data_IF_864680048239
#
_entry.id   IF_864680048239
#
_cell.length_a   1.000
_cell.length_b   1.000
_cell.length_c   1.000
_cell.angle_alpha   90.00
_cell.angle_beta   90.00
_cell.angle_gamma   90.00
#
_symmetry.space_group_name_H-M   'P 1'
#
loop_
_entity.id
_entity.type
_entity.pdbx_description
1 polymer ?
#
# COMPACT_ATOMS: atom_id res chain seq x y z
N UNK A 1 -2.00 9.82 -18.98
CA UNK A 1 -1.76 8.31 -19.23
C UNK A 1 -0.58 7.32 -18.20
N UNK A 2 -0.21 8.01 -17.18
CA UNK A 2 1.30 7.48 -16.53
C UNK A 2 1.53 7.57 -15.45
N UNK A 3 1.14 8.33 -14.52
CA UNK A 3 1.39 9.44 -12.92
C UNK A 3 1.00 8.49 -12.09
N UNK A 4 -0.26 7.76 -11.88
CA UNK A 4 -1.00 7.27 -10.66
C UNK A 4 -0.16 5.50 -10.47
N UNK A 5 0.27 5.02 -11.52
CA UNK A 5 0.64 3.79 -11.35
C UNK A 5 2.26 3.90 -11.61
N UNK A 6 2.45 4.97 -11.99
CA UNK A 6 4.22 5.32 -11.65
C UNK A 6 4.07 5.30 -10.04
N UNK A 7 3.02 6.10 -9.39
CA UNK A 7 2.81 6.30 -7.83
C UNK A 7 3.13 4.91 -7.17
N UNK A 8 2.38 3.74 -7.45
CA UNK A 8 2.67 2.07 -6.83
C UNK A 8 3.89 1.92 -6.53
N UNK A 9 4.38 1.20 -7.80
CA UNK A 9 5.77 1.20 -8.48
C UNK A 9 6.84 1.87 -7.66
N UNK A 10 6.97 3.22 -7.39
CA UNK A 10 7.38 3.71 -6.64
C UNK A 10 7.61 4.00 -5.59
N UNK A 11 6.12 3.64 -5.17
CA UNK A 11 5.87 3.72 -3.33
C UNK A 11 6.40 2.75 -2.62
N UNK A 12 6.34 1.44 -3.17
CA UNK A 12 6.98 0.52 -3.14
C UNK A 12 8.66 0.41 -2.99
N UNK A 13 9.02 0.76 -4.50
CA UNK A 13 10.84 1.72 -4.29
C UNK A 13 11.01 2.19 -3.00
N UNK A 14 10.58 3.14 -3.10
CA UNK A 14 10.70 3.87 -1.59
C UNK A 14 10.56 3.51 -0.72
N UNK A 15 9.44 2.54 -0.06
CA UNK A 15 9.23 2.14 1.31
C UNK A 15 10.45 0.82 1.23
N UNK A 16 10.93 0.26 0.29
CA UNK A 16 11.52 -1.04 0.07
C UNK A 16 12.66 -0.16 0.55
N UNK A 17 13.21 0.84 0.35
CA UNK A 17 14.78 1.74 0.67
C UNK A 17 14.92 2.53 1.80
N UNK A 18 13.42 2.74 2.35
CA UNK A 18 13.25 3.06 3.78
C UNK A 18 13.57 2.20 5.06
N UNK A 19 14.83 2.23 5.08
CA UNK A 19 14.62 1.21 6.35
C UNK A 19 15.41 2.05 8.08
N UNK A 20 15.02 3.03 8.17
CA UNK A 20 15.18 4.12 8.93
C UNK A 20 14.09 5.16 8.94
N UNK A 21 13.28 4.78 10.13
CA UNK A 21 12.17 5.47 10.64
C UNK A 21 12.09 6.86 9.65
N UNK A 22 12.30 7.46 8.63
CA UNK A 22 11.71 8.55 8.10
C UNK A 22 10.77 8.03 6.66
N UNK A 23 9.35 8.94 7.17
CA UNK A 23 8.61 8.71 5.99
C UNK A 23 8.80 9.41 4.43
N UNK A 24 9.00 8.29 3.19
CA UNK A 24 9.24 9.01 2.08
C UNK A 24 8.66 9.95 1.75
N UNK A 25 9.26 11.54 1.34
CA UNK A 25 8.80 12.42 0.97
C UNK A 25 8.21 12.40 -0.59
N UNK A 26 7.35 12.59 -0.85
CA UNK A 26 6.95 12.72 -2.70
C UNK A 26 7.76 13.71 -3.50
N UNK A 27 8.00 13.46 -4.62
CA UNK A 27 9.15 14.28 -5.25
C UNK A 27 8.15 15.15 -5.87
N UNK A 28 8.98 16.33 -5.98
CA UNK A 28 7.97 17.79 -6.68
C UNK A 28 8.59 17.45 -8.20
N UNK A 29 7.71 17.57 -9.16
CA UNK A 29 7.74 18.25 -10.69
C UNK A 29 7.02 19.22 -11.22
N UNK A 30 7.57 19.77 -12.21
CA UNK A 30 6.86 21.01 -12.72
C UNK A 30 5.60 20.56 -13.89
N UNK A 31 4.88 21.42 -13.73
CA UNK A 31 3.62 21.09 -15.04
C UNK A 31 3.67 22.32 -15.89
N UNK A 32 3.38 21.65 -17.54
CA UNK A 32 2.88 22.47 -18.42
C UNK A 32 1.69 22.43 -18.51
N UNK A 33 0.76 23.06 -18.67
CA UNK A 33 -1.13 23.48 -18.75
C UNK A 33 -1.11 23.84 -20.16
N UNK A 34 -1.81 22.55 -20.35
CA UNK A 34 -2.95 22.49 -21.68
C UNK A 34 -4.52 21.78 -20.91
N UNK A 35 -4.94 23.02 -21.19
CA UNK A 35 -6.20 22.91 -21.37
C UNK A 35 -7.06 22.16 -22.08
N UNK A 36 -8.49 21.00 -21.62
CA UNK A 36 -9.81 20.74 -22.23
C UNK A 36 -10.33 19.93 -21.50
N UNK A 37 -11.40 20.68 -21.50
CA UNK A 37 -13.08 20.34 -20.44
C UNK A 37 -13.76 19.36 -21.05
N UNK A 38 -13.91 18.18 -20.71
CA UNK A 38 -15.52 17.48 -20.88
C UNK A 38 -15.27 16.73 -19.41
N UNK A 39 -17.37 16.94 -19.47
CA UNK A 39 -17.72 16.30 -17.72
C UNK A 39 -17.56 14.52 -18.10
N UNK A 40 -16.83 13.93 -17.26
CA UNK A 40 -17.01 12.48 -16.68
C UNK A 40 -17.74 12.04 -15.49
N UNK A 41 -18.70 10.94 -15.63
CA UNK A 41 -19.77 10.72 -14.96
C UNK A 41 -18.61 10.13 -13.34
N UNK A 42 -19.57 11.09 -11.84
CA UNK A 42 -18.50 10.69 -10.95
C UNK A 42 -17.95 9.65 -10.27
N UNK A 43 -18.28 8.25 -10.50
CA UNK A 43 -18.12 6.66 -10.70
C UNK A 43 -17.23 6.14 -11.29
N UNK A 44 -16.53 6.91 -11.91
CA UNK A 44 -15.32 6.55 -12.91
C UNK A 44 -13.98 7.02 -12.89
N UNK A 45 -13.55 7.40 -11.94
CA UNK A 45 -12.19 7.64 -11.50
C UNK A 45 -11.60 6.37 -11.82
N UNK A 46 -11.53 5.72 -12.91
CA UNK A 46 -10.64 4.10 -13.14
C UNK A 46 -9.43 4.29 -13.24
N UNK A 47 -8.46 4.10 -12.64
CA UNK A 47 -7.61 3.85 -12.86
C UNK A 47 -7.12 3.29 -13.85
N UNK A 48 -6.93 4.02 -15.28
CA UNK A 48 -7.09 3.36 -16.35
C UNK A 48 -5.40 2.39 -17.07
N UNK A 49 -4.72 2.05 -16.07
CA UNK A 49 -3.44 1.57 -16.08
C UNK A 49 -3.73 -0.45 -15.78
N UNK A 50 -5.15 -0.48 -15.21
CA UNK A 50 -4.63 -2.06 -14.94
C UNK A 50 -5.46 -2.70 -16.57
N UNK A 51 -5.50 -1.70 -17.32
CA UNK A 51 -6.03 -2.41 -18.46
C UNK A 51 -4.62 -2.81 -19.16
N UNK A 52 -3.60 -2.19 -19.25
CA UNK A 52 -1.78 -2.78 -19.54
C UNK A 52 -1.25 -3.85 -18.94
N UNK A 53 -2.17 -5.16 -18.86
CA UNK A 53 -1.25 -6.26 -18.35
C UNK A 53 0.17 -6.59 -18.60
N UNK A 54 0.74 -6.13 -19.67
CA UNK A 54 2.07 -6.29 -20.22
C UNK A 54 3.07 -5.40 -19.49
N UNK A 55 2.96 -4.07 -19.43
CA UNK A 55 3.81 -3.22 -19.03
C UNK A 55 3.44 -3.16 -17.54
N UNK A 56 2.86 -3.58 -16.95
CA UNK A 56 2.82 -3.54 -15.04
C UNK A 56 3.25 -5.02 -15.16
N UNK A 57 3.13 -6.14 -15.29
CA UNK A 57 3.98 -7.52 -15.52
C UNK A 57 5.60 -7.02 -15.51
N UNK A 58 6.04 -6.56 -16.40
CA UNK A 58 7.45 -5.89 -16.87
C UNK A 58 7.93 -4.97 -15.96
N UNK A 59 7.27 -4.26 -15.55
CA UNK A 59 7.93 -3.31 -14.18
C UNK A 59 7.83 -4.16 -12.86
N UNK A 60 7.04 -4.59 -12.41
CA UNK A 60 7.03 -6.36 -11.48
C UNK A 60 7.74 -6.89 -11.04
N UNK A 61 8.18 -7.34 -12.41
CA UNK A 61 9.28 -8.79 -12.73
C UNK A 61 10.85 -7.69 -12.75
N UNK A 62 11.15 -6.75 -12.97
CA UNK A 62 11.86 -5.82 -12.76
C UNK A 62 11.93 -5.21 -11.19
N UNK A 63 10.97 -4.75 -10.21
CA UNK A 63 11.13 -4.72 -9.33
C UNK A 63 12.08 -6.26 -8.84
N UNK A 64 10.86 -7.33 -8.66
CA UNK A 64 11.48 -8.64 -8.15
C UNK A 64 12.75 -8.83 -8.21
N UNK A 65 13.56 -8.70 -9.48
CA UNK A 65 14.97 -8.63 -9.36
C UNK A 65 15.89 -7.96 -8.62
N UNK A 66 15.44 -6.70 -8.64
CA UNK A 66 16.41 -5.65 -7.90
C UNK A 66 16.44 -6.13 -6.59
N UNK A 67 14.99 -6.44 -5.71
CA UNK A 67 14.75 -6.36 -4.79
C UNK A 67 15.17 -7.99 -4.08
N UNK A 68 15.00 -8.80 -4.61
CA UNK A 68 15.22 -10.02 -4.54
C UNK A 68 16.78 -10.45 -4.83
N UNK A 69 17.82 -9.88 -6.03
CA UNK A 69 18.81 -9.74 -5.88
C UNK A 69 19.33 -9.19 -4.34
N UNK A 70 19.41 -8.39 -3.70
CA UNK A 70 19.31 -7.87 -2.65
C UNK A 70 19.66 -8.88 -1.06
N UNK A 71 17.75 -9.37 -1.01
CA UNK A 71 17.70 -9.96 -0.32
C UNK A 71 18.53 -11.84 -0.47
N UNK A 72 18.61 -12.40 -1.80
CA UNK A 72 19.10 -13.68 -1.61
C UNK A 72 20.55 -13.33 -1.37
N UNK A 73 21.50 -12.08 -1.60
CA UNK A 73 22.66 -12.05 -0.77
C UNK A 73 22.20 -12.14 0.51
N UNK A 74 21.95 -11.29 1.22
CA UNK A 74 21.51 -10.67 2.68
C UNK A 74 20.81 -11.73 3.44
N UNK A 75 20.21 -12.89 2.72
CA UNK A 75 19.96 -14.22 3.32
C UNK A 75 20.93 -15.37 2.91
N UNK A 76 21.57 -14.68 2.26
CA UNK A 76 23.25 -16.19 1.87
C UNK A 76 22.01 -17.36 1.11
N UNK A 77 21.74 -17.60 0.25
CA UNK A 77 20.15 -18.26 -0.38
C UNK A 77 21.09 -18.70 -1.63
N UNK A 78 21.41 -19.88 -1.42
CA UNK A 78 22.15 -20.93 -2.57
C UNK A 78 21.10 -20.83 -4.01
N UNK A 79 21.84 -21.25 -5.31
CA UNK A 79 21.24 -20.92 -6.62
C UNK A 79 19.90 -21.45 -6.60
N UNK A 80 19.89 -22.73 -5.96
CA UNK A 80 18.76 -23.48 -6.57
C UNK A 80 17.26 -22.92 -5.57
N UNK A 81 17.45 -22.75 -4.67
CA UNK A 81 16.33 -21.97 -3.97
C UNK A 81 16.29 -20.45 -4.56
N UNK A 82 17.36 -19.90 -4.55
CA UNK A 82 16.61 -18.42 -5.70
C UNK A 82 15.92 -18.55 -6.34
N UNK A 83 16.08 -19.52 -7.41
CA UNK A 83 15.84 -19.62 -8.27
C UNK A 83 14.44 -20.31 -8.77
N UNK A 84 13.76 -21.21 -7.01
CA UNK A 84 12.91 -21.91 -7.16
C UNK A 84 12.08 -20.67 -6.83
N UNK A 85 12.34 -19.73 -5.49
CA UNK A 85 11.67 -18.73 -5.32
C UNK A 85 11.15 -17.76 -5.98
N UNK A 86 12.30 -17.20 -7.14
CA UNK A 86 11.93 -16.83 -8.40
C UNK A 86 10.69 -17.42 -9.20
N UNK A 87 10.63 -18.73 -9.52
CA UNK A 87 9.84 -19.28 -10.30
C UNK A 87 8.40 -18.97 -9.06
N UNK A 88 8.37 -19.08 -7.90
CA UNK A 88 7.06 -19.12 -7.35
C UNK A 88 6.38 -17.55 -7.32
N UNK A 89 7.30 -16.22 -7.02
CA UNK A 89 7.31 -14.83 -7.21
C UNK A 89 6.63 -14.14 -8.41
N UNK A 90 6.70 -15.71 -9.32
CA UNK A 90 6.40 -15.12 -10.68
C UNK A 90 5.17 -15.77 -11.02
N UNK A 91 4.60 -17.11 -10.78
CA UNK A 91 3.70 -17.72 -11.08
C UNK A 91 2.38 -17.60 -9.59
N UNK A 92 2.94 -17.18 -8.73
CA UNK A 92 1.74 -16.44 -7.91
C UNK A 92 1.33 -15.19 -7.79
N UNK A 93 2.25 -14.09 -8.14
CA UNK A 93 1.87 -12.88 -8.36
C UNK A 93 0.75 -12.48 -9.71
N UNK A 94 -0.36 -12.24 -9.46
CA UNK A 94 -1.18 -12.13 -9.84
C UNK A 94 -1.15 -10.24 -10.18
N UNK A 95 0.20 -9.95 -10.93
CA UNK A 95 0.94 -8.56 -10.80
C UNK A 95 0.72 -7.83 -10.12
N UNK A 96 1.08 -7.67 -8.95
CA UNK A 96 0.43 -7.14 -7.65
C UNK A 96 1.54 -6.77 -6.67
N UNK A 97 2.31 -6.13 -7.38
CA UNK A 97 3.38 -4.88 -6.08
C UNK A 97 3.22 -5.50 -4.52
N UNK A 98 1.97 -5.38 -4.50
CA UNK A 98 1.75 -5.69 -2.69
C UNK A 98 1.81 -7.23 -2.60
N UNK A 99 1.74 -8.00 -2.94
CA UNK A 99 1.83 -9.33 -2.52
C UNK A 99 3.29 -9.36 -2.58
N UNK A 100 4.31 -9.24 -3.75
CA UNK A 100 5.38 -9.22 -3.85
C UNK A 100 6.32 -8.47 -2.66
N UNK A 101 5.68 -7.15 -2.24
CA UNK A 101 6.32 -6.66 -1.32
C UNK A 101 5.69 -7.58 0.16
N UNK A 102 4.87 -7.77 0.21
CA UNK A 102 4.44 -8.43 1.70
C UNK A 102 5.31 -10.20 1.64
N UNK A 103 5.69 -10.55 0.63
CA UNK A 103 6.77 -11.95 0.36
C UNK A 103 8.25 -11.58 1.06
N UNK A 104 8.85 -10.52 0.45
CA UNK A 104 9.76 -10.16 0.28
C UNK A 104 10.10 -9.64 1.90
N UNK A 105 9.35 -9.42 2.47
CA UNK A 105 9.12 -8.31 3.53
C UNK A 105 9.43 -9.05 5.08
N UNK A 106 8.18 -10.55 4.68
CA UNK A 106 8.29 -11.43 5.52
C UNK A 106 9.57 -12.11 5.08
N UNK A 107 10.21 -12.22 3.96
CA UNK A 107 11.49 -13.46 3.93
C UNK A 107 12.52 -12.64 4.70
N UNK A 108 12.00 -11.69 4.51
CA UNK A 108 14.06 -10.50 5.31
C UNK A 108 13.39 -10.43 6.95
N UNK A 109 12.32 -10.56 7.19
CA UNK A 109 12.42 -10.28 8.67
C UNK A 109 12.36 -11.44 9.63
N UNK A 110 11.71 -12.41 8.93
CA UNK A 110 11.58 -13.92 9.40
C UNK A 110 13.09 -14.84 9.00
N UNK A 111 13.11 -15.58 10.28
CA UNK A 111 13.91 -16.78 9.54
C UNK A 111 13.38 -17.87 8.97
N UNK A 112 14.48 -17.53 7.55
CA UNK A 112 14.05 -19.07 6.48
C UNK A 112 15.04 -20.01 6.91
N UNK A 113 14.46 -21.36 6.93
CA UNK A 113 15.05 -22.95 6.76
C UNK A 113 15.32 -22.98 5.45
N UNK A 114 17.15 -22.18 5.39
CA UNK A 114 17.54 -22.44 4.03
C UNK A 114 17.70 -24.09 3.22
N UNK A 115 16.28 -24.97 2.96
CA UNK A 115 16.18 -25.74 2.57
C UNK A 115 15.07 -25.97 1.68
N UNK A 116 14.76 -26.95 0.34
CA UNK A 116 13.23 -26.87 -0.37
C UNK A 116 12.41 -27.12 0.13
N UNK A 117 12.16 -27.97 1.63
CA UNK A 117 10.97 -27.84 2.70
C UNK A 117 10.93 -26.69 3.07
N UNK A 118 12.19 -25.73 3.70
CA UNK A 118 11.58 -25.11 4.48
C UNK A 118 11.23 -23.56 3.92
N UNK A 119 12.07 -23.75 2.63
CA UNK A 119 11.25 -22.79 1.63
C UNK A 119 9.64 -22.42 1.23
N UNK A 120 9.33 -24.16 0.54
CA UNK A 120 7.77 -24.75 0.73
C UNK A 120 7.11 -24.60 1.85
N UNK A 121 7.72 -24.53 3.13
CA UNK A 121 7.09 -24.48 4.37
C UNK A 121 6.70 -22.90 4.31
N UNK A 122 7.18 -21.67 3.99
CA UNK A 122 7.54 -20.43 3.98
C UNK A 122 6.26 -19.80 3.42
N UNK A 123 6.29 -20.72 1.66
CA UNK A 123 5.52 -20.16 0.95
C UNK A 123 3.90 -20.63 1.86
N UNK A 124 4.03 -21.16 2.14
CA UNK A 124 2.71 -22.44 2.47
C UNK A 124 2.04 -21.37 3.27
N UNK A 125 2.35 -20.59 4.12
CA UNK A 125 2.42 -19.24 5.36
C UNK A 125 1.79 -18.31 4.75
N UNK A 126 2.37 -17.83 3.08
CA UNK A 126 2.05 -16.54 2.91
C UNK A 126 0.89 -16.02 2.11
N UNK A 127 -0.26 -15.37 1.97
CA UNK A 127 -1.06 -15.09 1.88
C UNK A 127 -0.92 -15.77 0.18
N UNK A 128 -2.18 -16.61 -0.41
CA UNK A 128 -2.24 -17.07 -1.04
C UNK A 128 -3.50 -16.21 -2.34
N UNK A 129 -4.06 -15.37 -2.01
CA UNK A 129 -4.57 -14.17 -2.62
C UNK A 129 -4.48 -12.75 -2.23
N UNK A 130 -5.20 -12.13 -3.00
CA UNK A 130 -5.08 -10.48 -2.49
C UNK A 130 -5.50 -9.80 -1.31
N UNK A 131 -7.21 -10.60 -1.07
CA UNK A 131 -7.77 -10.97 -0.02
C UNK A 131 -7.38 -11.54 1.38
N UNK A 132 -6.20 -12.03 1.19
CA UNK A 132 -5.53 -12.94 2.54
C UNK A 132 -4.17 -11.71 2.43
N UNK A 133 -3.58 -11.42 1.40
CA UNK A 133 -2.94 -10.22 1.69
C UNK A 133 -3.32 -8.76 2.43
N UNK A 134 -4.40 -8.25 2.04
CA UNK A 134 -5.52 -7.04 2.59
C UNK A 134 -5.53 -7.66 4.18
N UNK A 135 -6.04 -8.49 4.54
CA UNK A 135 -6.52 -9.34 5.75
C UNK A 135 -5.06 -9.39 6.57
N UNK A 136 -3.94 -10.08 6.41
CA UNK A 136 -2.63 -10.25 7.06
C UNK A 136 -2.14 -8.54 7.21
N UNK A 137 -2.19 -7.39 6.32
CA UNK A 137 -1.89 -6.07 6.31
C UNK A 137 -3.19 -5.27 7.55
N UNK A 138 -4.22 -5.67 7.68
CA UNK A 138 -4.38 -4.97 8.85
C UNK A 138 -4.69 -5.69 10.17
N UNK A 139 -4.19 -7.36 10.31
CA UNK A 139 -3.88 -7.52 11.46
C UNK A 139 -2.60 -7.32 12.22
N UNK A 140 -1.55 -6.99 11.23
CA UNK A 140 -0.49 -5.79 11.36
C UNK A 140 0.41 -6.82 12.18
N UNK A 141 1.62 -6.43 12.84
CA UNK A 141 2.68 -7.09 13.43
C UNK A 141 1.75 -7.44 15.04
N UNK A 142 1.86 -8.88 15.62
CA UNK A 142 1.58 -9.31 16.68
C UNK A 142 2.57 -8.45 17.83
N UNK A 143 2.03 -7.93 19.09
CA UNK A 143 2.78 -7.41 19.91
C UNK A 143 2.11 -5.98 20.54
N UNK A 144 1.06 -5.35 20.37
CA UNK A 144 0.19 -4.65 20.42
C UNK A 144 -1.31 -4.72 21.72
N UNK A 145 -1.08 -4.02 22.76
CA UNK A 145 -2.30 -4.63 23.66
C UNK A 145 -3.58 -4.41 23.05
N UNK A 146 -4.41 -5.01 23.68
CA UNK A 146 -5.71 -5.96 22.78
C UNK A 146 -6.34 -4.23 22.26
N UNK A 147 -6.73 -3.10 23.60
CA UNK A 147 -7.40 -1.97 23.02
C UNK A 147 -6.60 -0.71 22.01
N UNK A 148 -5.68 -1.15 21.85
CA UNK A 148 -4.43 -0.57 20.99
C UNK A 148 -4.85 -1.08 19.82
N UNK A 149 -4.75 -2.35 19.23
CA UNK A 149 -5.39 -3.22 18.38
C UNK A 149 -6.48 -2.75 17.93
N UNK A 150 -7.24 -2.52 18.67
CA UNK A 150 -8.57 -2.59 18.47
C UNK A 150 -9.08 -0.98 17.71
N UNK A 151 -8.35 -0.23 18.54
CA UNK A 151 -8.48 1.35 18.35
C UNK A 151 -7.76 1.64 16.85
N UNK A 152 -6.60 1.02 16.42
CA UNK A 152 -6.06 1.21 15.17
C UNK A 152 -7.06 0.41 14.39
N UNK A 153 -7.24 -0.66 14.73
CA UNK A 153 -8.10 -1.80 13.33
C UNK A 153 -9.28 -0.21 12.89
N UNK A 154 -10.26 0.12 13.98
CA UNK A 154 -11.45 1.06 14.13
C UNK A 154 -10.86 2.24 13.37
N UNK A 155 -9.90 3.04 13.35
CA UNK A 155 -9.42 4.16 12.94
C UNK A 155 -9.04 3.91 11.49
N UNK A 156 -8.55 2.59 11.15
CA UNK A 156 -8.58 2.55 9.76
C UNK A 156 -9.33 2.26 8.91
N UNK A 157 -10.34 1.56 9.48
CA UNK A 157 -12.03 1.07 8.86
C UNK A 157 -12.64 2.44 8.01
N UNK A 158 -12.34 3.26 9.65
CA UNK A 158 -13.04 4.30 9.26
C UNK A 158 -12.58 5.31 8.14
N UNK A 159 -11.15 5.60 8.39
CA UNK A 159 -10.38 6.21 7.17
C UNK A 159 -10.66 5.63 5.71
N UNK A 160 -10.57 4.56 5.71
CA UNK A 160 -10.89 3.97 4.11
C UNK A 160 -12.32 3.76 4.00
N UNK A 161 -13.14 3.46 4.53
CA UNK A 161 -14.69 4.07 4.38
C UNK A 161 -15.29 5.41 4.25
N UNK A 162 -14.29 6.68 4.83
CA UNK A 162 -14.36 7.80 4.53
C UNK A 162 -14.09 7.94 2.97
N UNK A 163 -12.82 7.32 3.02
CA UNK A 163 -12.45 7.67 0.95
C UNK A 163 -13.48 7.10 0.25
N UNK A 164 -13.89 5.70 0.64
CA UNK A 164 -14.26 5.17 -0.09
C UNK A 164 -15.79 5.57 -0.46
N UNK A 165 -16.22 6.16 0.58
CA UNK A 165 -18.09 7.09 0.46
C UNK A 165 -17.89 8.56 -0.56
N UNK A 166 -16.61 8.68 -0.30
CA UNK A 166 -16.23 10.52 -1.20
C UNK A 166 -16.31 9.89 -2.75
N UNK A 167 -17.30 10.97 -3.04
CA UNK A 167 -17.56 11.40 -4.48
C UNK A 167 -16.11 11.65 -5.41
N UNK A 168 -14.80 11.96 -4.70
CA UNK A 168 -13.68 12.86 -4.94
C UNK A 168 -12.99 12.17 -4.21
N UNK A 169 -11.21 12.71 -4.05
CA UNK A 169 -10.65 12.49 -3.28
C UNK A 169 -10.50 13.58 -2.44
N UNK A 170 -10.92 13.41 -1.35
CA UNK A 170 -10.48 14.02 0.08
C UNK A 170 -9.47 14.87 0.13
N UNK A 171 -9.41 16.35 0.41
CA UNK A 171 -8.39 17.14 1.51
C UNK A 171 -7.87 16.69 2.72
N UNK A 172 -6.52 17.03 2.76
CA UNK A 172 -6.22 16.19 4.47
C UNK A 172 -7.00 16.87 4.99
N UNK A 173 -7.55 18.28 5.33
CA UNK A 173 -8.32 18.98 6.26
C UNK A 173 -9.86 18.55 5.64
N UNK A 174 -10.33 17.75 4.54
CA UNK A 174 -11.63 17.38 4.47
C UNK A 174 -11.58 16.35 5.48
N UNK A 175 -10.66 14.87 5.38
CA UNK A 175 -10.30 14.04 6.10
C UNK A 175 -10.51 14.33 7.78
N UNK A 176 -9.47 14.87 7.76
CA UNK A 176 -9.38 15.35 9.62
C UNK A 176 -10.96 15.85 10.00
N UNK A 177 -11.21 16.65 9.53
CA UNK A 177 -12.91 17.02 10.04
C UNK A 177 -13.97 15.73 9.37
N UNK A 178 -13.67 15.12 8.62
CA UNK A 178 -14.57 13.57 8.29
C UNK A 178 -13.92 12.71 9.64
N UNK A 179 -12.86 12.44 10.35
CA UNK A 179 -12.49 11.94 10.96
C UNK A 179 -12.80 12.36 12.42
N UNK A 180 -13.00 13.54 12.64
CA UNK A 180 -13.46 14.06 14.22
C UNK A 180 -14.58 14.11 14.32
N UNK A 181 -15.69 13.94 13.43
CA UNK A 181 -17.37 13.49 13.78
C UNK A 181 -17.30 12.54 14.32
N UNK A 182 -18.13 12.60 15.80
CA UNK A 182 -18.63 11.82 16.41
C UNK A 182 -20.12 12.05 16.80
N UNK A 183 -20.69 10.74 17.37
CA UNK A 183 -22.40 11.22 17.23
C UNK A 183 -22.53 12.42 18.85
N UNK A 184 -21.61 12.93 19.38
CA UNK A 184 -21.94 13.42 20.85
C UNK A 184 -21.26 14.91 20.40
N UNK A 185 -20.97 15.14 19.16
CA UNK A 185 -20.60 16.57 18.52
C UNK A 185 -21.61 17.86 18.85
N UNK A 186 -22.11 18.57 19.46
CA UNK A 186 -23.04 20.04 19.49
C UNK A 186 -22.58 21.12 18.83
N UNK A 187 -21.74 20.97 18.10
CA UNK A 187 -20.71 21.85 17.61
C UNK A 187 -19.98 21.89 16.63
N UNK A 188 -19.49 22.60 15.37
CA UNK A 188 -18.07 22.32 14.94
C UNK A 188 -16.65 23.18 15.44
N UNK A 189 -17.14 23.87 17.04
CA UNK A 189 -16.06 24.53 17.47
C UNK A 189 -15.64 23.21 18.61
N UNK A 190 -16.65 21.91 18.84
CA UNK A 190 -15.92 21.19 19.31
C UNK A 190 -15.25 20.01 18.63
N UNK A 191 -14.95 20.28 17.20
CA UNK A 191 -14.12 19.56 16.47
C UNK A 191 -12.73 19.50 17.23
N UNK A 192 -12.41 18.16 17.37
CA UNK A 192 -11.17 18.01 18.04
C UNK A 192 -9.91 17.58 16.34
N UNK A 193 -9.40 18.25 15.85
CA UNK A 193 -9.04 18.16 14.82
C UNK A 193 -7.16 18.46 14.92
N UNK A 194 -6.25 17.73 13.98
CA UNK A 194 -4.90 17.27 13.98
C UNK A 194 -4.90 18.86 13.49
N UNK A 195 -3.27 19.11 13.52
CA UNK A 195 -2.68 19.82 12.37
C UNK A 195 -2.39 18.56 11.03
N UNK A 196 -2.60 19.38 10.01
CA UNK A 196 -3.11 18.55 8.55
C UNK A 196 -1.72 17.67 8.35
N UNK A 197 -0.38 17.73 8.42
CA UNK A 197 0.98 17.77 8.75
C UNK A 197 1.04 16.33 9.55
N UNK A 198 0.26 16.51 10.65
CA UNK A 198 0.46 15.22 11.64
C UNK A 198 -0.70 14.01 11.61
N UNK A 199 -1.92 14.54 10.70
CA UNK A 199 -3.04 13.62 10.02
C UNK A 199 -1.91 13.25 8.86
N UNK A 200 -1.49 13.38 8.13
CA UNK A 200 -0.89 12.78 6.33
C UNK A 200 0.10 12.08 6.99
N UNK A 201 0.68 11.86 8.24
CA UNK A 201 1.91 11.16 9.02
C UNK A 201 1.04 10.34 9.60
N UNK A 202 0.27 10.36 10.06
CA UNK A 202 -0.64 9.22 11.01
C UNK A 202 -1.62 8.56 10.04
N UNK A 203 -2.11 8.77 8.61
CA UNK A 203 -2.52 8.32 7.20
C UNK A 203 -1.79 7.46 7.13
N UNK A 204 -0.47 8.04 6.87
CA UNK A 204 0.51 7.64 6.35
C UNK A 204 1.28 6.08 6.95
N UNK A 205 0.75 6.23 8.17
CA UNK A 205 1.27 5.00 9.35
C UNK A 205 -0.04 3.94 9.27
N UNK A 206 -1.00 4.46 9.52
CA UNK A 206 -2.15 3.61 9.69
C UNK A 206 -2.07 2.77 8.13
N UNK A 207 -3.05 3.69 7.08
CA UNK A 207 -3.24 3.21 6.10
C UNK A 207 -2.03 3.20 4.84
N UNK A 208 -0.77 3.42 4.59
CA UNK A 208 -0.08 3.14 3.49
C UNK A 208 -0.36 2.39 3.34
N UNK A 209 -0.49 1.31 3.07
CA UNK A 209 -0.57 0.24 2.53
C UNK A 209 -2.04 -0.30 1.40
N UNK A 210 -3.01 1.10 1.44
CA UNK A 210 -3.72 1.07 1.04
C UNK A 210 -4.32 2.47 0.47
N UNK A 211 -3.38 3.54 0.69
CA UNK A 211 -3.79 5.01 0.50
C UNK A 211 -2.20 5.54 -0.31
N UNK A 212 -2.70 6.72 -0.66
CA UNK A 212 -1.76 7.52 -1.02
C UNK A 212 -2.04 8.77 -1.02
N UNK A 213 -0.97 9.86 -0.43
CA UNK A 213 -1.35 11.19 -0.15
C UNK A 213 -0.92 12.17 -1.58
N UNK A 214 -1.26 12.99 -2.95
CA UNK A 214 -0.75 13.44 -3.87
C UNK A 214 -1.96 14.48 -3.74
N UNK A 215 -0.85 15.64 -4.18
CA UNK A 215 -1.51 17.44 -4.09
C UNK A 215 -2.17 17.62 -3.01
N UNK A 216 -2.00 17.12 -2.05
CA UNK A 216 -2.45 17.58 0.02
C UNK A 216 -4.38 16.63 -0.78
N UNK A 217 -3.92 15.72 -1.55
CA UNK A 217 -5.26 14.61 -1.34
C UNK A 217 -5.36 12.96 -1.60
N UNK A 218 -6.31 12.23 -0.78
CA UNK A 218 -5.95 11.08 -0.56
C UNK A 218 -7.04 10.56 -1.60
N UNK A 219 -5.81 9.23 -1.46
CA UNK A 219 -6.38 8.50 -3.03
C UNK A 219 -6.51 7.17 -2.49
N UNK A 220 -7.31 6.07 -2.66
CA UNK A 220 -6.39 4.55 -2.84
C UNK A 220 -5.45 4.61 -3.82
N UNK A 221 -4.40 3.16 -3.18
CA UNK A 221 -3.20 3.34 -3.81
C UNK A 221 -3.41 2.21 -4.79
N UNK A 222 -4.21 1.83 -4.68
CA UNK A 222 -4.85 0.17 -5.68
C UNK A 222 -5.98 0.28 -6.11
N UNK A 223 -6.97 -0.01 -7.02
CA UNK A 223 -8.06 -0.54 -7.26
C UNK A 223 -8.34 -1.70 -6.43
N UNK A 224 -7.51 -2.67 -6.58
CA UNK A 224 -7.56 -3.60 -5.85
C UNK A 224 -8.01 -3.44 -4.15
N UNK A 225 -7.52 -2.45 -3.62
CA UNK A 225 -7.57 -2.53 -2.51
C UNK A 225 -9.18 -1.41 -2.14
N UNK A 226 -9.75 -0.48 -3.23
CA UNK A 226 -11.00 -0.42 -3.10
C UNK A 226 -12.09 -0.87 -3.73
N UNK A 227 -11.92 -2.07 -3.93
CA UNK A 227 -13.01 -3.53 -4.17
C UNK A 227 -13.15 -3.93 -3.03
N UNK A 228 -12.12 -4.23 -2.55
CA UNK A 228 -11.97 -5.21 -1.22
C UNK A 228 -12.91 -4.84 -0.13
N UNK A 229 -12.82 -2.53 0.50
CA UNK A 229 -13.04 -2.19 1.26
C UNK A 229 -14.64 -1.99 0.84
#
# INVERSE_FOLDING_TARGET
MSRLFRNSATWYRNKASVHTGSIPQSPSYEINTGEASTAVSPHNFHIRGEERSDDIGQDVDVFIKHRFRRLSTDKGLCSDLRDHLRGILRGIAHGTYLWVYLVLNDLQNEPLKKTAKGLEDFINVMPKSIEEAYERILQGAEGHDRRHFEKRQRNIREALGIVLAASWPLTIQEMNIAMSIEETLQSFQDLDLELDEELAICLGGLCGFFISIYNDRVYFLHQTAREYF
#
